data_IF_960792687692
#
_entry.id   IF_960792687692
#
_cell.length_a   1.000
_cell.length_b   1.000
_cell.length_c   1.000
_cell.angle_alpha   90.00
_cell.angle_beta   90.00
_cell.angle_gamma   90.00
#
_symmetry.space_group_name_H-M   'P 1'
#
loop_
_entity.id
_entity.type
_entity.pdbx_description
1 polymer ?
#
# COMPACT_ATOMS: atom_id res chain seq x y z
N UNK A 1 -0.54 8.00 17.70
CA UNK A 1 0.57 8.19 17.89
C UNK A 1 0.68 8.10 15.88
N UNK A 2 1.69 9.25 15.65
CA UNK A 2 2.26 9.38 14.60
C UNK A 2 2.77 8.22 13.50
N UNK A 3 1.87 7.66 12.10
CA UNK A 3 2.69 6.57 11.37
C UNK A 3 3.90 7.10 10.74
N UNK A 4 4.59 5.95 10.41
CA UNK A 4 5.97 5.76 9.60
C UNK A 4 5.64 6.23 8.24
N UNK A 5 5.84 6.98 7.15
CA UNK A 5 5.60 7.21 5.99
C UNK A 5 6.82 6.29 5.37
N UNK A 6 6.07 5.58 4.44
CA UNK A 6 7.03 4.45 3.84
C UNK A 6 6.96 4.92 2.20
N UNK A 7 8.01 4.90 1.38
CA UNK A 7 7.83 4.94 0.08
C UNK A 7 8.94 3.25 -0.47
N UNK A 8 8.62 3.01 -1.38
CA UNK A 8 9.22 1.75 -1.74
C UNK A 8 9.94 1.96 -3.11
N UNK A 9 11.11 1.91 -3.24
CA UNK A 9 12.22 1.93 -3.94
C UNK A 9 12.35 0.34 -4.85
N UNK A 10 11.90 0.20 -6.21
CA UNK A 10 12.09 -1.05 -6.98
C UNK A 10 10.57 -1.83 -6.41
N UNK A 11 9.59 -1.84 -6.91
CA UNK A 11 8.07 -2.52 -6.62
C UNK A 11 8.04 -3.32 -7.76
N UNK A 12 8.93 -4.31 -7.44
CA UNK A 12 8.92 -5.53 -8.41
C UNK A 12 8.21 -6.80 -7.88
N UNK A 13 9.04 -8.00 -7.95
CA UNK A 13 8.23 -9.19 -7.63
C UNK A 13 8.34 -9.66 -5.94
N UNK A 14 9.77 -9.41 -5.78
CA UNK A 14 9.72 -9.58 -4.34
C UNK A 14 8.92 -8.67 -3.33
N UNK A 15 8.91 -7.41 -3.85
CA UNK A 15 8.00 -6.13 -2.81
C UNK A 15 6.58 -6.83 -3.33
N UNK A 16 6.02 -7.09 -4.35
CA UNK A 16 4.67 -7.61 -4.23
C UNK A 16 4.37 -8.91 -2.98
N UNK A 17 5.48 -9.76 -3.40
CA UNK A 17 5.38 -11.18 -2.74
C UNK A 17 5.16 -11.21 -1.17
N UNK A 18 6.38 -10.31 -0.97
CA UNK A 18 7.37 -10.95 -0.09
C UNK A 18 6.35 -9.60 1.70
N UNK A 19 6.95 -8.40 0.85
CA UNK A 19 7.00 -6.93 1.88
C UNK A 19 5.08 -6.85 1.69
N UNK A 20 4.70 -6.66 0.81
CA UNK A 20 3.07 -5.90 0.67
C UNK A 20 2.37 -6.51 1.61
N UNK A 21 2.25 -7.92 1.32
CA UNK A 21 1.21 -8.51 2.56
C UNK A 21 1.57 -8.00 4.05
N UNK A 22 2.49 -7.75 4.36
CA UNK A 22 2.54 -7.19 5.49
C UNK A 22 2.23 -5.84 5.89
N UNK A 23 2.37 -4.70 5.28
CA UNK A 23 2.25 -3.89 5.20
C UNK A 23 0.90 -3.70 6.07
N UNK A 24 -0.33 -4.01 5.85
CA UNK A 24 -2.08 -3.43 6.17
C UNK A 24 -1.79 -3.99 7.35
N UNK A 25 -0.88 -5.03 8.09
CA UNK A 25 -0.81 -5.94 9.33
C UNK A 25 0.20 -5.02 10.23
N UNK A 26 0.64 -3.86 9.59
CA UNK A 26 1.60 -2.58 10.78
C UNK A 26 0.79 -1.78 10.86
N UNK A 27 0.05 -1.30 12.05
CA UNK A 27 -0.70 -0.06 11.89
C UNK A 27 -0.07 1.30 11.95
N UNK A 28 1.51 1.24 12.37
CA UNK A 28 2.29 2.27 12.14
C UNK A 28 3.00 2.48 10.95
N UNK A 29 2.83 1.46 10.13
CA UNK A 29 2.82 2.07 8.17
C UNK A 29 2.09 2.35 7.46
N UNK A 30 2.53 3.56 6.70
CA UNK A 30 1.80 4.20 5.79
C UNK A 30 2.33 3.96 4.83
N UNK A 31 2.14 3.27 3.73
CA UNK A 31 2.33 3.10 2.40
C UNK A 31 2.02 4.66 1.81
N UNK A 32 3.04 5.02 1.31
CA UNK A 32 2.79 6.50 0.68
C UNK A 32 2.92 6.63 -0.54
N UNK A 33 4.23 5.73 -1.58
CA UNK A 33 4.98 6.23 -2.80
C UNK A 33 5.00 4.67 -3.24
N UNK A 34 5.48 4.37 -4.31
CA UNK A 34 5.33 2.99 -5.55
C UNK A 34 6.77 4.16 -6.28
N UNK A 35 7.98 2.95 -6.52
CA UNK A 35 8.85 3.75 -7.18
C UNK A 35 9.12 2.58 -8.06
N UNK A 36 9.30 2.56 -9.30
CA UNK A 36 10.36 1.26 -10.39
C UNK A 36 10.16 2.29 -11.78
N UNK A 37 11.63 1.85 -12.06
CA UNK A 37 11.28 1.94 -13.79
C UNK A 37 10.88 1.70 -14.76
N UNK A 38 10.48 -0.06 -14.20
CA UNK A 38 9.48 -0.81 -15.44
C UNK A 38 8.15 -0.72 -14.96
N UNK A 39 7.87 0.45 -15.89
CA UNK A 39 5.92 0.48 -15.64
C UNK A 39 5.25 -0.34 -15.44
N UNK A 40 5.92 -1.52 -16.22
CA UNK A 40 5.10 -3.00 -16.06
C UNK A 40 4.54 -3.07 -14.64
N UNK A 41 6.29 -3.24 -13.68
CA UNK A 41 6.21 -3.80 -12.40
C UNK A 41 5.58 -2.64 -11.26
N UNK A 42 5.72 -1.45 -11.80
CA UNK A 42 4.68 -0.46 -11.13
C UNK A 42 3.17 -0.32 -10.95
N UNK A 43 2.84 -0.47 -12.36
CA UNK A 43 1.22 -0.17 -12.78
C UNK A 43 0.57 -2.10 -11.90
N UNK A 44 1.34 -3.33 -11.82
CA UNK A 44 1.41 -4.36 -11.05
C UNK A 44 1.30 -4.27 -10.09
N UNK A 45 2.38 -3.58 -9.55
CA UNK A 45 2.56 -3.23 -8.08
C UNK A 45 1.47 -2.25 -7.73
N UNK A 46 0.75 -1.53 -8.31
CA UNK A 46 -0.38 -0.49 -7.67
C UNK A 46 -1.65 -1.27 -7.67
N UNK A 47 -1.69 -2.41 -9.14
CA UNK A 47 -2.81 -3.18 -8.90
C UNK A 47 -2.96 -3.80 -7.51
N UNK A 48 -1.75 -4.57 -7.06
CA UNK A 48 -1.61 -5.27 -6.11
C UNK A 48 -1.80 -5.06 -4.87
N UNK A 49 -1.12 -3.64 -4.31
CA UNK A 49 -1.68 -2.48 -3.41
C UNK A 49 -2.95 -2.57 -3.31
N UNK A 50 -3.60 -2.10 -4.20
CA UNK A 50 -5.15 -1.66 -4.43
C UNK A 50 -6.27 -2.52 -3.92
N UNK A 51 -5.91 -3.97 -4.03
CA UNK A 51 -6.23 -5.16 -4.25
C UNK A 51 -6.10 -5.71 -2.76
N UNK A 52 -4.81 -5.70 -2.31
CA UNK A 52 -4.52 -6.04 -0.92
C UNK A 52 -5.51 -5.17 0.44
N UNK A 53 -5.16 -3.99 -0.18
CA UNK A 53 -5.95 -2.97 0.77
C UNK A 53 -7.25 -2.96 1.69
N UNK A 54 -7.82 -3.24 -0.24
CA UNK A 54 -9.13 -3.32 -0.87
C UNK A 54 -10.14 -4.56 0.39
N UNK A 55 -9.05 -5.53 0.34
CA UNK A 55 -9.32 -6.49 1.01
C UNK A 55 -9.36 -6.55 2.28
N UNK A 56 -8.23 -5.71 3.11
CA UNK A 56 -8.22 -5.02 4.45
C UNK A 56 -9.27 -4.17 5.10
N UNK A 57 -9.55 -3.20 4.09
CA UNK A 57 -10.76 -2.58 4.52
C UNK A 57 -11.81 -3.54 4.73
N UNK A 58 -12.40 -4.26 3.95
CA UNK A 58 -13.17 -5.38 3.84
C UNK A 58 -13.50 -5.80 5.22
N UNK A 59 -12.37 -6.55 5.65
CA UNK A 59 -11.77 -7.82 6.57
C UNK A 59 -12.34 -6.28 7.79
N UNK A 60 -11.88 -5.00 8.02
CA UNK A 60 -11.90 -4.26 9.12
C UNK A 60 -13.38 -3.91 9.32
N UNK A 61 -14.40 -3.48 7.84
CA UNK A 61 -15.66 -3.09 8.20
C UNK A 61 -16.47 -4.11 8.48
N UNK A 62 -16.45 -5.36 8.56
CA UNK A 62 -17.06 -6.89 8.87
C UNK A 62 -16.40 -7.11 10.31
N UNK A 63 -15.45 -6.39 10.89
CA UNK A 63 -15.00 -6.81 12.38
C UNK A 63 -16.09 -5.74 13.33
N UNK A 64 -16.38 -4.59 12.34
CA UNK A 64 -16.60 -3.14 13.17
C UNK A 64 -15.52 -2.04 13.40
N UNK A 65 -14.26 -2.33 12.37
CA UNK A 65 -13.10 -0.99 12.62
C UNK A 65 -13.36 0.04 11.73
N UNK A 66 -14.29 0.35 11.83
CA UNK A 66 -14.78 1.25 10.52
C UNK A 66 -13.97 2.13 10.45
N UNK A 67 -13.77 2.83 11.82
CA UNK A 67 -12.48 4.36 11.73
C UNK A 67 -11.32 3.82 10.88
N UNK A 68 -10.66 2.79 11.54
CA UNK A 68 -9.47 2.12 11.05
C UNK A 68 -9.51 1.77 9.18
N UNK A 69 -10.87 1.20 8.66
CA UNK A 69 -11.04 1.07 7.30
C UNK A 69 -11.16 2.34 6.94
N UNK A 70 -11.84 3.54 6.89
CA UNK A 70 -11.87 4.72 6.10
C UNK A 70 -9.90 5.38 6.24
N UNK A 71 -9.72 5.06 7.64
CA UNK A 71 -7.82 5.54 7.47
C UNK A 71 -7.40 5.12 6.35
N UNK A 72 -7.81 3.52 6.00
CA UNK A 72 -7.05 2.65 5.04
C UNK A 72 -7.31 3.51 3.46
N UNK A 73 -8.27 3.79 3.27
CA UNK A 73 -9.38 4.71 2.25
C UNK A 73 -8.54 5.58 1.59
N UNK A 74 -8.11 6.33 2.81
CA UNK A 74 -7.65 7.80 2.30
C UNK A 74 -6.15 7.07 1.84
N UNK A 75 -5.52 6.74 2.50
CA UNK A 75 -3.99 5.90 2.38
C UNK A 75 -3.96 5.85 1.33
N UNK A 76 -5.28 4.90 0.65
CA UNK A 76 -4.62 4.22 -1.03
C UNK A 76 -5.24 5.23 -2.12
N UNK A 77 -6.17 6.44 -1.46
CA UNK A 77 -6.28 7.36 -2.50
C UNK A 77 -4.75 8.34 -2.62
N UNK A 78 -3.88 8.61 -1.29
CA UNK A 78 -3.05 9.46 -1.26
C UNK A 78 -1.76 8.70 -1.89
N UNK A 79 -1.83 7.55 -2.28
CA UNK A 79 -0.56 6.54 -2.97
C UNK A 79 0.19 7.07 -4.13
N UNK A 80 1.02 7.59 -4.00
CA UNK A 80 1.22 8.28 -5.35
C UNK A 80 2.57 7.27 -6.52
N UNK A 81 2.60 6.99 -7.40
CA UNK A 81 3.65 6.38 -8.56
C UNK A 81 4.46 7.38 -9.19
N UNK A 82 6.07 6.75 -9.00
CA UNK A 82 7.07 6.97 -9.75
C UNK A 82 7.90 6.34 -10.64
N UNK A 83 8.29 6.98 -11.70
CA UNK A 83 8.94 6.22 -12.33
C UNK A 83 10.61 6.42 -11.89
N UNK A 84 11.32 7.32 -11.95
CA UNK A 84 12.23 8.19 -11.27
C UNK A 84 12.12 8.24 -9.66
N UNK A 85 13.24 8.32 -8.64
CA UNK A 85 13.91 8.44 -8.15
C UNK A 85 14.59 10.00 -6.94
N UNK A 86 15.14 9.98 -8.77
CA UNK A 86 15.50 11.93 -8.50
C UNK A 86 14.11 13.17 -9.04
#
# INVERSE_FOLDING_TARGET
MERVRIAVIGAGGIFRGAHLPAYPEIPEAKLIALCDISEQSLSSSLTAVRRIYQRKIEELRQSGDVEIAEQFEKDLEELTTYRDYK
#
